data_IF_837788682949
#
_entry.id   IF_837788682949
#
_cell.length_a   1.000
_cell.length_b   1.000
_cell.length_c   1.000
_cell.angle_alpha   90.00
_cell.angle_beta   90.00
_cell.angle_gamma   90.00
#
_symmetry.space_group_name_H-M   'P 1'
#
loop_
_entity.id
_entity.type
_entity.pdbx_description
1 polymer ?
#
# COMPACT_ATOMS: atom_id res chain seq x y z
N UNK A 1 -15.31 13.65 -1.80
CA UNK A 1 -15.61 12.38 -2.71
C UNK A 1 -17.37 11.74 -1.76
N UNK A 2 -17.29 10.91 -0.96
CA UNK A 2 -18.42 10.41 0.49
C UNK A 2 -19.34 11.23 0.38
N UNK A 3 -19.39 12.43 0.78
CA UNK A 3 -20.34 13.24 0.39
C UNK A 3 -21.25 13.34 -0.96
N UNK A 4 -20.74 13.43 -1.95
CA UNK A 4 -21.28 13.27 -3.15
C UNK A 4 -21.55 11.75 -3.62
N UNK A 5 -20.65 10.61 -3.20
CA UNK A 5 -21.71 9.53 -3.41
C UNK A 5 -22.72 9.54 -2.40
N UNK A 6 -22.93 9.83 -1.13
CA UNK A 6 -24.17 9.49 -0.97
C UNK A 6 -25.41 10.29 -1.37
N UNK A 7 -24.75 11.71 -1.92
CA UNK A 7 -25.82 12.22 -2.48
C UNK A 7 -26.78 11.65 -3.62
N UNK A 8 -25.98 10.98 -4.93
CA UNK A 8 -26.07 10.27 -5.61
C UNK A 8 -26.48 9.25 -5.18
N UNK A 9 -26.64 8.55 -4.42
CA UNK A 9 -27.23 7.56 -3.82
C UNK A 9 -29.17 7.77 -3.74
N UNK A 10 -28.79 8.40 -3.12
CA UNK A 10 -30.19 8.94 -2.13
C UNK A 10 -31.16 9.52 -3.30
N UNK A 11 -30.49 10.25 -4.68
CA UNK A 11 -31.24 10.47 -5.68
C UNK A 11 -31.57 9.80 -6.82
N UNK A 12 -30.65 8.47 -7.01
CA UNK A 12 -31.15 7.17 -7.13
C UNK A 12 -32.12 6.43 -6.37
N UNK A 13 -32.02 6.69 -5.20
CA UNK A 13 -33.15 5.38 -4.17
C UNK A 13 -34.62 6.62 -4.63
N UNK A 14 -34.27 7.85 -4.56
CA UNK A 14 -35.95 8.62 -5.21
C UNK A 14 -36.38 8.60 -6.28
N UNK A 15 -35.73 8.38 -7.20
CA UNK A 15 -35.86 8.12 -8.64
C UNK A 15 -35.95 6.67 -9.21
N UNK A 16 -36.40 5.85 -7.84
CA UNK A 16 -36.59 4.46 -8.06
C UNK A 16 -38.12 3.83 -8.63
N UNK A 17 -38.55 3.47 -9.87
CA UNK A 17 -39.66 2.89 -10.00
C UNK A 17 -39.50 1.10 -10.37
N UNK A 18 -40.60 1.10 -9.50
CA UNK A 18 -40.46 -0.48 -9.17
C UNK A 18 -38.80 -1.03 -9.13
N UNK A 19 -38.39 -2.15 -9.86
CA UNK A 19 -36.83 -2.72 -9.51
C UNK A 19 -36.00 -1.93 -10.48
N UNK A 20 -37.10 -0.95 -11.03
CA UNK A 20 -35.55 -0.14 -12.27
C UNK A 20 -35.13 1.11 -11.66
N UNK A 21 -34.39 2.24 -12.24
CA UNK A 21 -33.23 3.79 -11.41
C UNK A 21 -33.71 4.40 -12.84
N UNK A 22 -34.38 5.45 -12.97
CA UNK A 22 -34.53 6.22 -13.88
C UNK A 22 -33.25 7.48 -13.82
N UNK A 23 -32.63 7.67 -14.82
CA UNK A 23 -31.06 8.55 -14.71
C UNK A 23 -32.24 9.91 -14.93
N UNK A 24 -32.34 11.10 -14.00
CA UNK A 24 -32.38 12.20 -14.39
C UNK A 24 -31.30 13.07 -14.89
N UNK A 25 -31.81 14.33 -15.24
CA UNK A 25 -30.54 15.50 -15.77
C UNK A 25 -29.67 15.73 -14.22
N UNK A 26 -30.83 15.69 -13.07
CA UNK A 26 -29.95 16.16 -11.96
C UNK A 26 -28.92 15.01 -11.18
N UNK A 27 -29.09 13.76 -11.80
CA UNK A 27 -28.65 12.46 -11.62
C UNK A 27 -26.95 12.68 -12.03
N UNK A 28 -27.04 12.74 -13.26
CA UNK A 28 -26.22 12.74 -14.38
C UNK A 28 -25.17 13.88 -13.76
N UNK A 29 -25.56 15.16 -13.88
CA UNK A 29 -24.87 16.48 -12.98
C UNK A 29 -24.26 16.15 -11.91
N UNK A 30 -24.41 15.50 -10.67
CA UNK A 30 -24.16 15.18 -9.81
C UNK A 30 -23.19 13.46 -10.01
N UNK A 31 -23.40 12.79 -11.07
CA UNK A 31 -22.41 11.64 -11.30
C UNK A 31 -21.49 12.64 -11.87
N UNK A 32 -21.24 13.00 -12.63
CA UNK A 32 -20.47 14.29 -13.51
C UNK A 32 -19.09 14.78 -12.38
N UNK A 33 -19.76 15.96 -11.20
CA UNK A 33 -19.36 16.33 -10.18
C UNK A 33 -18.56 15.09 -9.32
N UNK A 34 -19.35 13.72 -9.09
CA UNK A 34 -18.26 12.88 -8.18
C UNK A 34 -17.06 11.85 -9.16
N UNK A 35 -17.33 12.26 -10.47
CA UNK A 35 -16.19 11.38 -11.33
C UNK A 35 -15.12 12.78 -11.32
N UNK A 36 -15.27 13.72 -11.60
CA UNK A 36 -14.04 15.06 -11.51
C UNK A 36 -13.66 14.61 -9.96
N UNK A 37 -14.42 14.79 -8.97
CA UNK A 37 -13.53 14.85 -8.12
C UNK A 37 -12.85 13.32 -7.57
N UNK A 38 -13.37 12.14 -7.85
CA UNK A 38 -12.59 10.71 -8.06
C UNK A 38 -11.38 10.99 -8.79
N UNK A 39 -11.51 11.51 -10.31
CA UNK A 39 -10.26 11.66 -10.73
C UNK A 39 -9.02 12.69 -10.24
N UNK A 40 -9.69 13.49 -9.75
CA UNK A 40 -8.56 15.03 -9.09
C UNK A 40 -8.20 14.03 -8.22
N UNK A 41 -8.76 13.25 -7.30
CA UNK A 41 -8.01 12.48 -6.11
C UNK A 41 -7.14 11.16 -6.15
N UNK A 42 -7.50 11.04 -7.50
CA UNK A 42 -6.42 9.79 -7.69
C UNK A 42 -5.22 10.30 -8.87
N UNK A 43 -5.19 11.68 -9.55
CA UNK A 43 -4.47 12.23 -9.67
C UNK A 43 -3.26 12.77 -8.49
N UNK A 44 -3.86 13.53 -7.73
CA UNK A 44 -3.52 13.68 -6.49
C UNK A 44 -2.78 12.64 -6.12
N UNK A 45 -2.96 11.08 -5.79
CA UNK A 45 -2.14 10.04 -5.40
C UNK A 45 -0.81 9.99 -5.94
N UNK A 46 -1.44 9.59 -7.22
CA UNK A 46 -0.21 9.42 -8.56
C UNK A 46 1.05 9.90 -8.57
N UNK A 47 0.27 11.45 -8.40
CA UNK A 47 1.56 12.51 -8.16
C UNK A 47 2.51 12.34 -6.93
N UNK A 48 1.86 12.65 -6.00
CA UNK A 48 2.64 11.72 -4.35
C UNK A 48 3.35 10.21 -4.82
N UNK A 49 2.59 9.65 -5.26
CA UNK A 49 3.69 8.04 -5.13
C UNK A 49 5.00 8.12 -6.38
N UNK A 50 4.43 8.98 -7.76
CA UNK A 50 5.50 9.78 -8.42
C UNK A 50 6.94 10.44 -7.74
N UNK A 51 6.38 11.20 -6.96
CA UNK A 51 7.71 12.22 -6.12
C UNK A 51 7.90 11.71 -5.05
N UNK A 52 7.15 10.52 -4.56
CA UNK A 52 7.83 9.77 -3.31
C UNK A 52 9.05 8.64 -3.85
N UNK A 53 8.79 7.95 -4.97
CA UNK A 53 9.50 6.94 -5.68
C UNK A 53 10.28 7.89 -6.06
N UNK A 54 10.38 8.77 -7.18
CA UNK A 54 11.56 9.71 -7.34
C UNK A 54 12.44 10.08 -6.25
N UNK A 55 11.92 10.40 -5.58
CA UNK A 55 13.04 10.96 -4.06
C UNK A 55 13.92 9.75 -3.66
N UNK A 56 13.02 8.40 -3.61
CA UNK A 56 13.98 7.40 -2.84
C UNK A 56 15.15 7.04 -4.42
N UNK A 57 14.74 6.86 -5.35
CA UNK A 57 15.85 6.37 -6.56
C UNK A 57 16.61 7.93 -6.37
N UNK A 58 16.52 9.05 -6.14
CA UNK A 58 16.96 9.82 -6.41
C UNK A 58 18.20 10.22 -5.76
N UNK A 59 18.19 9.46 -4.37
CA UNK A 59 19.49 9.66 -3.91
C UNK A 59 20.21 8.87 -3.86
N UNK A 60 19.85 7.79 -4.52
CA UNK A 60 21.34 6.67 -5.54
C UNK A 60 21.84 5.31 -4.68
N UNK A 61 20.79 4.78 -3.98
CA UNK A 61 20.80 3.60 -3.22
C UNK A 61 21.95 2.39 -4.45
N UNK A 62 22.27 1.74 -3.42
CA UNK A 62 23.68 0.54 -4.22
C UNK A 62 22.41 -0.48 -4.68
N UNK A 63 21.10 -0.90 -3.52
CA UNK A 63 20.20 -1.45 -4.11
C UNK A 63 19.11 -0.89 -3.52
N UNK A 64 17.78 -1.52 -3.41
CA UNK A 64 16.07 -1.22 -2.85
C UNK A 64 16.01 -2.84 -2.90
N UNK A 65 15.05 -3.37 -1.55
CA UNK A 65 14.37 -4.69 -1.36
C UNK A 65 13.12 -4.08 -0.84
N UNK A 66 11.95 -4.85 -1.66
CA UNK A 66 10.74 -4.41 -1.40
C UNK A 66 10.23 -5.57 -1.13
N UNK A 67 8.92 -6.05 -0.18
CA UNK A 67 8.34 -6.87 0.06
C UNK A 67 7.23 -7.51 -1.15
N UNK A 68 7.04 -8.85 -1.47
CA UNK A 68 6.65 -9.11 -2.42
C UNK A 68 5.03 -9.50 -1.86
N UNK A 69 4.39 -7.80 -1.82
CA UNK A 69 2.88 -8.17 -0.95
C UNK A 69 2.26 -8.66 -1.98
N UNK A 70 1.44 -9.76 -1.85
CA UNK A 70 0.00 -10.38 -2.10
C UNK A 70 -1.30 -9.32 -2.17
N UNK A 71 -0.87 -8.04 -2.45
CA UNK A 71 -1.95 -7.08 -2.68
C UNK A 71 -3.22 -7.69 -3.25
N UNK A 72 -3.43 -8.99 -4.44
CA UNK A 72 -5.09 -8.99 -5.06
C UNK A 72 -5.46 -10.48 -3.66
N UNK A 73 -4.98 -10.86 -2.99
CA UNK A 73 -5.01 -11.41 -1.77
C UNK A 73 -5.93 -10.51 -0.64
N UNK A 74 -4.74 -9.73 -0.27
CA UNK A 74 -5.51 -8.83 0.63
C UNK A 74 -6.91 -8.18 0.23
N UNK A 75 -7.02 -7.99 -0.96
CA UNK A 75 -8.03 -7.05 -1.70
C UNK A 75 -9.67 -7.78 -1.73
N UNK A 76 -9.38 -8.85 -1.30
CA UNK A 76 -10.68 -10.30 -0.92
C UNK A 76 -11.18 -9.89 -0.13
N UNK A 77 -10.49 -9.09 1.54
CA UNK A 77 -11.08 -8.44 2.55
C UNK A 77 -11.67 -7.07 2.46
N UNK A 78 -13.26 -7.68 2.25
CA UNK A 78 -14.13 -6.30 2.41
C UNK A 78 -13.79 -5.03 3.13
N UNK A 79 -13.77 -5.58 4.01
CA UNK A 79 -13.31 -4.30 5.32
C UNK A 79 -11.86 -3.10 5.19
N UNK A 80 -10.93 -4.02 4.25
CA UNK A 80 -9.77 -3.47 4.52
C UNK A 80 -9.54 -3.23 2.76
N UNK A 81 -9.95 -3.83 1.50
CA UNK A 81 -9.98 -3.71 0.41
C UNK A 81 -10.06 -2.37 -0.37
N UNK A 82 -10.85 -1.04 0.41
CA UNK A 82 -10.81 0.63 0.02
C UNK A 82 -9.79 0.93 0.38
N UNK A 83 -9.05 0.60 1.82
CA UNK A 83 -7.69 1.11 2.32
C UNK A 83 -6.71 0.59 1.23
N UNK A 84 -6.65 -0.83 1.19
CA UNK A 84 -5.48 -1.19 0.41
C UNK A 84 -5.67 -0.44 -1.12
N UNK A 85 -6.42 -0.26 -1.97
CA UNK A 85 -7.30 0.34 -2.72
C UNK A 85 -6.50 1.36 -2.76
N UNK A 86 -6.58 2.91 -1.87
CA UNK A 86 -6.02 3.82 -1.74
C UNK A 86 -4.84 4.00 -1.18
N UNK A 87 -3.95 2.93 -0.91
CA UNK A 87 -2.68 2.86 -0.94
C UNK A 87 -1.33 2.66 -1.65
N UNK A 88 -2.40 2.04 -2.81
CA UNK A 88 -1.83 1.90 -4.04
C UNK A 88 -0.15 1.01 -4.28
N UNK A 89 -0.50 0.19 -3.31
CA UNK A 89 0.91 -0.75 -3.04
C UNK A 89 1.47 -1.20 -4.13
N UNK A 90 0.72 -1.83 -5.09
CA UNK A 90 1.18 -2.45 -6.52
C UNK A 90 1.90 -1.18 -7.14
N UNK A 91 1.16 0.02 -7.21
CA UNK A 91 1.68 1.17 -8.42
C UNK A 91 3.67 1.98 -7.43
N UNK A 92 3.24 2.19 -6.31
CA UNK A 92 4.74 2.25 -5.63
C UNK A 92 5.57 0.88 -5.82
N UNK A 93 5.51 -0.53 -6.17
CA UNK A 93 6.49 -1.08 -6.36
C UNK A 93 6.48 -0.96 -7.43
N UNK A 94 5.35 -1.03 -8.83
CA UNK A 94 6.22 -1.20 -10.28
C UNK A 94 7.13 0.46 -10.50
N UNK A 95 6.35 1.34 -9.61
CA UNK A 95 7.69 2.48 -10.18
C UNK A 95 8.69 2.66 -9.16
N UNK A 96 9.24 2.23 -8.20
CA UNK A 96 10.51 2.22 -7.78
C UNK A 96 11.22 0.55 -8.54
N UNK A 97 10.74 -0.26 -9.17
CA UNK A 97 10.88 -1.09 -9.71
C UNK A 97 11.73 -0.76 -11.27
N UNK A 98 10.56 0.25 -11.92
CA UNK A 98 11.26 0.72 -13.53
C UNK A 98 12.15 1.81 -13.04
N UNK A 99 11.96 2.76 -12.28
CA UNK A 99 13.07 4.14 -11.85
C UNK A 99 14.49 3.34 -11.30
N UNK A 100 14.34 2.36 -10.38
CA UNK A 100 15.51 1.53 -10.48
C UNK A 100 16.48 1.21 -11.77
N UNK A 101 15.97 0.63 -12.42
CA UNK A 101 16.29 -0.28 -13.44
C UNK A 101 16.81 1.31 -14.59
N UNK A 102 16.34 2.02 -14.79
CA UNK A 102 16.25 3.43 -15.31
C UNK A 102 18.00 4.08 -14.60
N UNK A 103 18.01 4.05 -13.47
CA UNK A 103 19.13 4.32 -12.80
C UNK A 103 20.43 3.83 -12.49
N UNK A 104 20.10 2.33 -12.99
CA UNK A 104 21.33 1.20 -12.95
C UNK A 104 21.02 0.77 -10.95
N UNK A 105 20.14 1.10 -10.30
CA UNK A 105 20.05 0.87 -9.04
C UNK A 105 19.25 -0.34 -8.93
N UNK A 106 20.06 -1.92 -8.33
CA UNK A 106 19.73 -2.84 -7.99
C UNK A 106 18.31 -3.43 -7.27
N UNK A 107 17.47 -3.52 -8.12
CA UNK A 107 16.36 -4.13 -7.69
C UNK A 107 15.68 -5.64 -6.85
N UNK A 108 15.14 -5.53 -5.62
CA UNK A 108 15.85 -6.56 -5.51
C UNK A 108 14.25 -6.88 -4.66
N UNK A 109 13.40 -8.15 -4.72
CA UNK A 109 12.04 -8.81 -4.12
C UNK A 109 12.59 -9.93 -3.37
N UNK A 110 12.01 -9.11 -1.84
CA UNK A 110 12.56 -10.73 -1.15
C UNK A 110 11.03 -11.63 -1.45
N UNK A 111 11.76 -12.37 -0.42
CA UNK A 111 10.23 -13.73 -0.56
C UNK A 111 9.16 -13.61 0.42
N UNK A 112 7.89 -13.82 -0.36
CA UNK A 112 6.80 -13.36 0.45
C UNK A 112 6.76 -13.75 1.80
N UNK A 113 7.36 -15.27 2.39
CA UNK A 113 7.13 -15.69 3.36
C UNK A 113 8.89 -15.56 4.22
N UNK A 114 9.65 -14.09 3.48
CA UNK A 114 10.23 -13.91 4.67
C UNK A 114 9.91 -12.70 5.96
N UNK A 115 10.28 -13.72 6.71
CA UNK A 115 9.58 -13.29 8.19
C UNK A 115 10.02 -11.57 8.72
N UNK A 116 10.33 -10.89 7.61
CA UNK A 116 11.03 -9.65 8.07
C UNK A 116 10.68 -8.91 9.34
N UNK A 117 9.39 -8.72 9.45
CA UNK A 117 8.75 -8.45 10.65
C UNK A 117 8.55 -9.02 12.18
N UNK A 118 8.63 -10.27 12.06
CA UNK A 118 8.81 -11.53 12.70
C UNK A 118 10.52 -11.46 13.70
N UNK A 119 11.16 -11.13 12.47
CA UNK A 119 12.58 -11.61 12.93
C UNK A 119 13.74 -10.39 13.09
N UNK A 120 14.30 -10.39 14.63
CA UNK A 120 15.18 -9.69 15.42
C UNK A 120 16.17 -9.41 14.35
N UNK A 121 16.15 -8.24 14.28
CA UNK A 121 17.58 -7.15 13.45
C UNK A 121 18.81 -7.63 14.33
N UNK A 122 18.73 -7.67 15.88
CA UNK A 122 20.01 -7.94 16.34
C UNK A 122 20.48 -9.21 16.49
N UNK A 123 19.59 -10.48 16.55
CA UNK A 123 19.85 -11.67 16.85
C UNK A 123 19.70 -12.97 15.88
N UNK A 124 18.59 -12.38 15.30
CA UNK A 124 18.09 -13.16 14.59
C UNK A 124 16.99 -14.13 14.63
N UNK A 125 16.64 -14.37 15.97
CA UNK A 125 15.18 -15.25 16.68
C UNK A 125 14.26 -14.35 16.13
N UNK A 126 13.24 -15.77 15.85
CA UNK A 126 12.05 -15.51 14.91
C UNK A 126 11.09 -15.46 16.38
N UNK A 127 10.24 -14.22 16.50
CA UNK A 127 9.08 -14.17 17.41
C UNK A 127 7.41 -14.79 16.62
N UNK A 128 7.15 -15.86 16.58
CA UNK A 128 6.41 -16.59 16.39
C UNK A 128 4.78 -15.52 16.55
N UNK A 129 4.80 -15.49 17.74
CA UNK A 129 3.35 -14.89 18.39
C UNK A 129 3.49 -13.19 18.40
N UNK A 130 3.65 -12.65 17.24
CA UNK A 130 4.07 -11.10 17.11
C UNK A 130 2.34 -10.78 16.53
N UNK A 131 1.73 -10.08 17.12
CA UNK A 131 0.28 -9.67 16.42
C UNK A 131 0.46 -8.16 15.69
N UNK A 132 -0.36 -8.43 14.73
CA UNK A 132 -0.26 -7.06 14.04
C UNK A 132 -0.94 -5.58 14.75
N UNK A 133 -1.24 -5.29 15.83
CA UNK A 133 -1.56 -4.83 16.82
C UNK A 133 0.00 -3.82 17.26
N UNK A 134 0.85 -4.90 17.42
CA UNK A 134 2.01 -4.46 18.09
C UNK A 134 3.03 -3.77 17.38
N UNK A 135 3.16 -2.62 17.89
CA UNK A 135 3.81 -1.58 16.74
C UNK A 135 5.34 -1.62 17.42
N UNK A 136 6.04 -2.58 18.58
CA UNK A 136 7.01 -2.47 19.27
C UNK A 136 7.36 -3.69 19.55
N UNK A 137 8.56 -4.14 18.48
CA UNK A 137 9.07 -5.55 18.85
C UNK A 137 10.11 -5.50 20.00
N UNK A 138 9.80 -6.66 20.71
CA UNK A 138 10.66 -6.89 21.87
C UNK A 138 11.42 -7.95 21.69
N UNK A 139 12.80 -8.54 21.63
CA UNK A 139 13.45 -9.80 21.45
C UNK A 139 12.80 -10.62 22.27
N UNK A 140 12.58 -11.51 23.09
CA UNK A 140 12.53 -12.61 24.00
C UNK A 140 14.33 -13.55 24.18
N UNK A 141 15.22 -13.18 23.17
CA UNK A 141 16.29 -13.62 23.57
C UNK A 141 17.20 -12.71 23.75
N UNK A 142 17.44 -11.68 22.93
CA UNK A 142 18.52 -10.42 23.39
C UNK A 142 17.93 -9.52 24.01
N UNK A 143 16.80 -9.05 24.55
CA UNK A 143 16.07 -7.69 25.19
C UNK A 143 15.94 -6.63 24.14
N UNK A 144 16.11 -6.96 22.61
CA UNK A 144 16.07 -5.75 21.83
C UNK A 144 14.83 -5.26 21.86
N UNK A 145 14.59 -3.93 21.90
CA UNK A 145 13.54 -2.78 21.74
C UNK A 145 13.76 -2.25 20.45
N UNK A 146 12.99 -2.53 19.80
CA UNK A 146 12.55 -1.37 18.43
C UNK A 146 11.24 -1.48 17.95
N UNK A 147 11.18 -0.10 17.10
CA UNK A 147 10.08 0.05 16.33
C UNK A 147 9.87 -1.63 15.33
N UNK A 148 8.75 -2.04 15.43
CA UNK A 148 8.74 -3.24 14.73
C UNK A 148 8.94 -3.22 13.22
N UNK A 149 8.30 -1.83 12.14
CA UNK A 149 8.26 -1.45 11.03
C UNK A 149 9.95 -1.06 10.38
N UNK A 150 10.71 -0.43 11.43
CA UNK A 150 11.84 -0.12 11.79
C UNK A 150 12.80 -1.57 11.17
N UNK A 151 12.01 -2.58 12.81
CA UNK A 151 13.22 -3.87 12.43
C UNK A 151 12.90 -4.26 11.16
N UNK A 152 11.73 -4.44 10.30
CA UNK A 152 11.28 -4.75 9.34
C UNK A 152 12.27 -5.12 8.30
N UNK A 153 12.24 -3.04 8.30
CA UNK A 153 13.06 -2.62 7.24
C UNK A 153 15.18 -2.94 7.16
N UNK A 154 15.04 -3.05 8.74
CA UNK A 154 16.31 -3.71 8.51
C UNK A 154 16.90 -5.09 8.34
N UNK A 155 16.00 -5.84 8.31
CA UNK A 155 15.89 -7.57 8.09
C UNK A 155 15.65 -6.93 6.69
N UNK A 156 15.11 -6.60 6.06
CA UNK A 156 14.87 -6.44 4.48
C UNK A 156 15.72 -6.00 3.80
N UNK A 157 16.86 -5.16 4.38
CA UNK A 157 18.32 -4.22 3.98
C UNK A 157 19.63 -5.67 3.81
N UNK A 158 19.12 -6.35 4.99
CA UNK A 158 19.62 -7.85 5.08
C UNK A 158 19.77 -8.95 3.96
N UNK A 159 18.45 -8.90 3.66
CA UNK A 159 18.19 -9.60 2.82
C UNK A 159 18.71 -10.06 1.56
N UNK A 160 19.46 -8.95 1.14
CA UNK A 160 20.44 -9.21 -0.35
C UNK A 160 21.65 -9.86 0.63
N UNK A 161 22.38 -9.87 1.38
CA UNK A 161 23.24 -10.46 2.04
C UNK A 161 22.97 -12.17 2.44
N UNK A 162 22.07 -12.57 2.51
CA UNK A 162 21.23 -13.73 2.27
C UNK A 162 21.27 -14.76 1.24
N UNK A 163 21.25 -13.70 -0.13
CA UNK A 163 20.89 -14.18 -1.33
C UNK A 163 21.93 -14.31 -2.42
N UNK A 164 23.18 -13.77 -1.70
CA UNK A 164 24.41 -13.56 -2.39
C UNK A 164 25.45 -14.91 -1.97
#
# INVERSE_FOLDING_TARGET
>A
KRRLQRKVSRKYLKNKKGESYCKTCNIIKSERQLLKVTHTLTNIRHNHIHQMTSEIVNRKPKFIVLEDLNVKGMMKNKHLSQAIQEQCFYEVYRQIQYKSIWNNIEFITADRYYPSSKMCSCCGNIKKDLKLKDRIYVCSECGNVIDRDYNASVNLMRYKELIA
#
